data_IF_556155509518
#
_entry.id   IF_556155509518
#
_cell.length_a   1.000
_cell.length_b   1.000
_cell.length_c   1.000
_cell.angle_alpha   90.00
_cell.angle_beta   90.00
_cell.angle_gamma   90.00
#
_symmetry.space_group_name_H-M   'P 1'
#
loop_
_entity.id
_entity.type
_entity.pdbx_description
1 polymer ?
#
# COMPACT_ATOMS: atom_id res chain seq x y z
N UNK A 1 -21.13 -6.16 3.91
CA UNK A 1 -19.81 -6.47 4.95
C UNK A 1 -18.83 -6.68 3.70
N UNK A 2 -17.88 -5.92 3.22
CA UNK A 2 -17.22 -6.42 2.47
C UNK A 2 -16.31 -7.54 2.74
N UNK A 3 -16.03 -8.13 2.30
CA UNK A 3 -15.25 -9.65 2.51
C UNK A 3 -13.83 -10.00 1.50
N UNK A 4 -12.67 -10.24 1.83
CA UNK A 4 -11.33 -10.11 1.83
C UNK A 4 -10.75 -11.18 1.62
N UNK A 5 -9.85 -11.50 0.44
CA UNK A 5 -9.63 -13.47 0.53
C UNK A 5 -8.22 -12.86 0.72
N UNK A 6 -7.73 -13.37 2.25
CA UNK A 6 -6.66 -13.05 2.56
C UNK A 6 -5.37 -14.44 1.78
N UNK A 7 -4.72 -14.51 1.08
CA UNK A 7 -3.67 -15.73 0.79
C UNK A 7 -3.09 -16.09 1.51
N UNK A 8 -3.55 -16.39 2.57
CA UNK A 8 -2.49 -16.92 4.06
C UNK A 8 -3.98 -17.62 5.39
N UNK A 9 -4.94 -16.65 5.17
CA UNK A 9 -6.09 -16.96 5.70
C UNK A 9 -7.69 -16.84 5.74
N UNK A 10 -7.46 -17.13 4.19
CA UNK A 10 -8.61 -17.18 3.52
C UNK A 10 -9.62 -15.93 3.20
N UNK A 11 -11.34 -16.35 3.30
CA UNK A 11 -12.11 -15.17 3.12
C UNK A 11 -12.38 -14.68 4.59
N UNK A 12 -11.57 -13.35 5.03
CA UNK A 12 -12.18 -12.89 6.36
C UNK A 12 -13.17 -11.79 5.73
N UNK A 13 -13.39 -10.29 6.77
CA UNK A 13 -13.99 -9.96 6.80
C UNK A 13 -13.33 -8.47 6.94
N UNK A 14 -13.76 -7.42 6.36
CA UNK A 14 -12.81 -6.11 5.81
C UNK A 14 -12.52 -5.43 7.21
N UNK A 15 -13.18 -5.83 8.54
CA UNK A 15 -12.69 -4.88 9.50
C UNK A 15 -11.35 -5.61 9.82
N UNK A 16 -11.45 -6.89 9.46
CA UNK A 16 -10.08 -7.15 10.23
C UNK A 16 -8.58 -6.59 9.40
N UNK A 17 -9.23 -5.94 8.26
CA UNK A 17 -8.02 -5.39 6.95
C UNK A 17 -7.60 -3.67 7.30
N UNK A 18 -6.53 -3.50 7.26
CA UNK A 18 -6.11 -1.48 6.94
C UNK A 18 -6.12 -1.48 5.37
N UNK A 19 -7.18 -0.73 4.89
CA UNK A 19 -6.30 0.04 3.70
C UNK A 19 -5.18 0.84 3.82
N UNK A 20 -4.27 -0.01 2.59
CA UNK A 20 -2.65 0.38 2.47
C UNK A 20 -2.59 1.47 1.55
N UNK A 21 -3.64 1.79 1.03
CA UNK A 21 -3.33 2.57 -0.26
C UNK A 21 -3.02 2.16 -1.62
N UNK A 22 -2.49 2.27 -2.52
CA UNK A 22 -2.08 2.68 -4.17
C UNK A 22 -0.66 1.18 -3.44
N UNK A 23 -0.61 -0.15 -4.06
CA UNK A 23 0.23 -1.18 -4.52
C UNK A 23 0.96 -1.07 -5.27
N UNK A 24 1.07 0.26 -6.37
CA UNK A 24 1.29 0.28 -7.73
C UNK A 24 2.55 0.99 -7.52
N UNK A 25 2.60 1.67 -6.31
CA UNK A 25 4.20 2.92 -5.95
C UNK A 25 5.27 2.23 -6.14
N UNK A 26 6.11 2.39 -6.33
CA UNK A 26 7.51 2.00 -6.69
C UNK A 26 8.35 3.36 -5.53
N UNK A 27 8.75 2.87 -4.23
CA UNK A 27 9.40 3.50 -4.08
C UNK A 27 10.72 3.89 -4.60
N UNK A 28 11.45 4.60 -4.27
CA UNK A 28 12.99 4.95 -4.89
C UNK A 28 14.10 4.52 -4.19
N UNK A 29 15.22 4.25 -4.46
CA UNK A 29 16.38 4.01 -3.79
C UNK A 29 16.58 4.78 -2.70
N UNK A 30 17.72 4.47 -1.67
CA UNK A 30 17.48 5.53 -0.19
C UNK A 30 18.65 6.26 -0.70
N UNK A 31 19.44 6.56 -2.06
CA UNK A 31 20.38 7.51 -2.53
C UNK A 31 19.64 8.39 -3.36
N UNK A 32 18.26 8.56 -3.54
CA UNK A 32 17.74 8.92 -4.67
C UNK A 32 17.49 10.47 -4.14
N UNK A 33 17.15 11.24 -4.64
CA UNK A 33 16.94 12.62 -4.48
C UNK A 33 15.26 12.84 -4.06
N UNK A 34 15.97 14.22 -2.76
CA UNK A 34 14.93 14.20 -2.29
C UNK A 34 13.13 14.53 -3.27
N UNK A 35 13.24 14.84 -4.15
CA UNK A 35 11.69 15.12 -5.03
C UNK A 35 11.50 14.23 -5.74
N UNK A 36 12.09 13.04 -5.58
CA UNK A 36 11.71 11.43 -5.83
C UNK A 36 10.97 11.28 -5.15
N UNK A 37 11.06 10.93 -3.44
CA UNK A 37 10.74 10.74 -2.44
C UNK A 37 9.95 12.04 -1.94
N UNK A 38 9.63 12.66 -2.32
CA UNK A 38 8.18 13.69 -2.15
C UNK A 38 7.11 13.63 -2.86
N UNK A 39 7.46 13.35 -4.12
CA UNK A 39 6.53 12.60 -5.28
C UNK A 39 5.82 11.22 -4.72
N UNK A 40 7.00 10.10 -4.61
CA UNK A 40 6.52 8.87 -4.17
C UNK A 40 5.59 8.65 -2.39
N UNK A 41 5.59 9.77 -1.70
CA UNK A 41 5.53 9.40 -0.92
C UNK A 41 4.03 10.63 -0.20
N UNK A 42 4.11 11.73 -1.36
CA UNK A 42 2.90 12.76 -0.75
C UNK A 42 1.71 12.83 -2.02
N UNK A 43 2.59 12.36 -3.26
CA UNK A 43 1.80 12.74 -4.42
C UNK A 43 0.88 11.30 -4.60
N UNK A 44 -0.20 11.15 -4.69
CA UNK A 44 -1.12 10.02 -4.72
C UNK A 44 -2.19 10.25 -6.17
#
# INVERSE_FOLDING_TARGET
MIRINCPFCGKRDHSEFSYGGDASVEYPPLDAPAEQWLEAVFQR
#
